data_IF_143633884158
#
_entry.id   IF_143633884158
#
_cell.length_a   1.000
_cell.length_b   1.000
_cell.length_c   1.000
_cell.angle_alpha   90.00
_cell.angle_beta   90.00
_cell.angle_gamma   90.00
#
_symmetry.space_group_name_H-M   'P 1'
#
loop_
_entity.id
_entity.type
_entity.pdbx_description
1 polymer ?
#
# COMPACT_ATOMS: atom_id res chain seq x y z
N UNK A 1 -58.28 18.24 -51.86
CA UNK A 1 -58.99 19.77 -52.39
C UNK A 1 -58.55 20.30 -51.22
N UNK A 2 -57.34 21.81 -51.73
CA UNK A 2 -57.02 23.01 -51.81
C UNK A 2 -57.43 23.64 -50.26
N UNK A 3 -56.34 24.47 -49.72
CA UNK A 3 -55.38 25.47 -49.69
C UNK A 3 -55.82 26.85 -49.60
N UNK A 4 -55.22 27.67 -49.32
CA UNK A 4 -54.95 29.20 -48.65
C UNK A 4 -55.92 29.55 -47.54
N UNK A 5 -54.71 30.07 -46.87
CA UNK A 5 -54.42 31.62 -46.57
C UNK A 5 -55.26 32.38 -46.34
N UNK A 6 -54.61 33.25 -45.14
CA UNK A 6 -53.76 34.89 -45.80
C UNK A 6 -52.73 35.17 -44.42
N UNK A 7 -51.95 35.95 -44.46
CA UNK A 7 -51.10 36.57 -43.77
C UNK A 7 -51.29 37.31 -43.13
N UNK A 8 -51.18 38.59 -42.16
CA UNK A 8 -51.31 39.64 -42.30
C UNK A 8 -49.59 40.26 -40.98
N UNK A 9 -48.83 40.90 -41.49
CA UNK A 9 -47.32 41.44 -40.57
C UNK A 9 -48.08 42.73 -40.13
N UNK A 10 -47.11 43.08 -39.00
CA UNK A 10 -47.25 44.45 -39.10
C UNK A 10 -45.40 44.56 -37.64
N UNK A 11 -44.86 44.78 -38.05
CA UNK A 11 -43.66 45.59 -37.01
C UNK A 11 -43.18 46.41 -36.40
N UNK A 12 -42.28 46.30 -35.71
CA UNK A 12 -41.86 47.51 -35.30
C UNK A 12 -42.10 47.74 -33.74
N UNK A 13 -41.26 47.76 -32.77
CA UNK A 13 -40.24 48.65 -32.07
C UNK A 13 -39.22 48.47 -31.21
N UNK A 14 -38.13 48.43 -31.01
CA UNK A 14 -37.10 48.83 -30.10
C UNK A 14 -37.48 49.52 -29.36
N UNK A 15 -37.28 49.19 -28.42
CA UNK A 15 -36.60 50.49 -26.83
C UNK A 15 -36.18 49.35 -26.26
N UNK A 16 -34.46 50.03 -25.91
CA UNK A 16 -33.32 49.91 -25.31
C UNK A 16 -33.70 50.46 -24.04
N UNK A 17 -33.81 49.65 -23.06
CA UNK A 17 -33.66 49.58 -22.01
C UNK A 17 -32.47 49.31 -20.66
N UNK A 18 -31.45 50.27 -19.93
CA UNK A 18 -30.72 49.92 -19.52
C UNK A 18 -30.53 48.44 -18.81
N UNK A 19 -28.69 48.30 -18.57
CA UNK A 19 -28.39 46.99 -17.67
C UNK A 19 -28.46 47.65 -16.12
N UNK A 20 -29.36 47.02 -15.38
CA UNK A 20 -29.08 47.17 -14.45
C UNK A 20 -28.45 46.09 -13.59
N UNK A 21 -27.05 46.85 -13.05
CA UNK A 21 -26.21 45.95 -12.82
C UNK A 21 -26.96 44.96 -11.55
N UNK A 22 -27.26 43.49 -11.77
CA UNK A 22 -26.85 42.86 -10.49
C UNK A 22 -25.61 42.73 -9.96
N UNK A 23 -25.22 43.39 -8.46
CA UNK A 23 -24.49 43.47 -7.75
C UNK A 23 -24.00 41.92 -7.00
N UNK A 24 -22.84 41.17 -7.92
CA UNK A 24 -22.68 39.92 -6.74
C UNK A 24 -21.81 40.26 -5.56
N UNK A 25 -22.95 39.70 -4.23
CA UNK A 25 -22.87 39.52 -3.18
C UNK A 25 -21.61 38.49 -3.10
N UNK A 26 -20.23 39.05 -2.78
CA UNK A 26 -19.53 37.96 -2.35
C UNK A 26 -19.61 37.46 -1.00
N UNK A 27 -19.77 36.17 -1.15
CA UNK A 27 -19.97 35.66 0.40
C UNK A 27 -19.17 35.10 0.27
N UNK A 28 -18.27 35.61 1.18
CA UNK A 28 -16.68 35.30 2.12
C UNK A 28 -17.10 33.77 2.34
N UNK A 29 -16.25 32.86 1.62
CA UNK A 29 -16.40 31.17 2.68
C UNK A 29 -15.34 31.53 3.89
N UNK A 30 -16.00 30.62 4.60
CA UNK A 30 -15.39 30.35 5.63
C UNK A 30 -14.21 29.13 5.56
N UNK A 31 -12.67 29.49 5.52
CA UNK A 31 -12.16 28.69 5.59
C UNK A 31 -12.30 27.75 6.63
N UNK A 32 -12.19 26.55 5.68
CA UNK A 32 -12.53 25.05 6.74
C UNK A 32 -11.06 25.05 7.37
N UNK A 33 -10.92 24.37 8.35
CA UNK A 33 -9.41 24.41 9.52
C UNK A 33 -8.67 23.23 8.46
N UNK A 34 -8.11 23.32 8.20
CA UNK A 34 -7.09 22.68 7.30
C UNK A 34 -6.87 21.24 8.57
N UNK A 35 -7.26 20.30 8.44
CA UNK A 35 -6.57 18.89 9.00
C UNK A 35 -5.48 18.82 9.51
N UNK A 36 -4.98 18.70 10.69
CA UNK A 36 -3.62 18.45 11.40
C UNK A 36 -3.17 16.88 10.78
N UNK A 37 -2.04 17.08 9.97
CA UNK A 37 -1.40 15.76 9.53
C UNK A 37 -1.29 15.21 11.11
N UNK A 38 -2.03 13.91 10.85
CA UNK A 38 -1.63 13.13 12.06
C UNK A 38 -0.58 12.32 11.43
N UNK A 39 0.44 12.67 12.76
CA UNK A 39 1.68 11.68 12.86
C UNK A 39 1.23 10.19 12.53
N UNK A 40 1.21 9.50 11.40
CA UNK A 40 1.91 8.09 11.22
C UNK A 40 2.35 7.71 12.20
N UNK A 41 2.08 6.71 12.86
CA UNK A 41 2.62 5.98 13.69
C UNK A 41 3.58 5.25 13.42
N UNK A 42 4.60 5.01 13.27
CA UNK A 42 5.64 3.77 12.93
C UNK A 42 5.09 2.17 13.17
N UNK A 43 4.48 1.92 12.11
CA UNK A 43 4.41 0.49 12.40
C UNK A 43 5.22 -0.33 12.71
N UNK A 44 4.45 -1.02 14.14
CA UNK A 44 5.37 -2.02 14.83
C UNK A 44 5.58 -3.66 14.22
N UNK A 45 6.50 -4.13 13.94
CA UNK A 45 6.51 -5.17 13.41
C UNK A 45 7.55 -5.85 14.22
N UNK A 46 7.27 -6.79 14.43
CA UNK A 46 8.04 -8.03 15.49
C UNK A 46 8.35 -9.13 14.45
N UNK A 47 9.59 -9.14 14.79
CA UNK A 47 10.67 -10.31 13.50
C UNK A 47 10.80 -11.17 14.56
N UNK A 48 10.90 -12.52 13.82
CA UNK A 48 11.08 -13.73 15.10
C UNK A 48 12.02 -14.14 13.94
N UNK A 49 13.58 -14.51 14.69
CA UNK A 49 14.98 -15.56 13.83
C UNK A 49 15.67 -16.29 15.12
N UNK A 50 16.64 -16.45 14.10
CA UNK A 50 17.47 -17.35 15.05
C UNK A 50 18.31 -16.23 15.47
N UNK A 51 19.06 -16.30 16.98
CA UNK A 51 20.02 -15.21 17.31
C UNK A 51 20.96 -15.07 16.13
N UNK A 52 21.71 -15.85 15.73
CA UNK A 52 22.94 -16.04 14.65
C UNK A 52 22.64 -15.67 13.69
N UNK A 53 21.50 -14.86 12.76
CA UNK A 53 21.67 -14.43 11.58
C UNK A 53 21.57 -13.47 11.20
N UNK A 54 22.77 -12.91 10.65
CA UNK A 54 23.21 -11.98 10.05
C UNK A 54 21.88 -11.74 9.36
N UNK A 55 21.55 -11.93 8.15
CA UNK A 55 21.11 -11.51 7.11
C UNK A 55 19.62 -11.34 7.54
N UNK A 56 19.27 -11.65 8.78
CA UNK A 56 17.58 -11.75 9.17
C UNK A 56 17.97 -10.06 10.05
N UNK A 57 19.34 -9.76 10.76
CA UNK A 57 19.54 -9.50 11.39
C UNK A 57 19.45 -7.58 10.74
N UNK A 58 20.32 -7.30 9.52
CA UNK A 58 20.17 -6.72 8.06
C UNK A 58 19.10 -6.54 7.93
N UNK A 59 18.28 -7.27 7.31
CA UNK A 59 16.59 -7.09 6.67
C UNK A 59 16.34 -6.37 8.05
N UNK A 60 16.39 -6.26 9.24
CA UNK A 60 15.82 -5.72 10.60
C UNK A 60 16.04 -4.32 10.44
N UNK A 61 17.10 -3.79 10.18
CA UNK A 61 17.68 -2.54 9.56
C UNK A 61 17.19 -1.74 8.38
N UNK A 62 17.16 -2.41 7.55
CA UNK A 62 16.61 -1.78 6.06
C UNK A 62 15.13 -1.97 6.71
N UNK A 63 14.07 -2.61 7.29
CA UNK A 63 12.82 -2.10 8.00
C UNK A 63 12.92 -0.67 9.22
N UNK A 64 13.96 -0.46 9.65
CA UNK A 64 13.84 0.22 10.43
C UNK A 64 14.06 1.93 9.60
N UNK A 65 15.63 1.71 8.33
CA UNK A 65 15.76 2.55 7.97
C UNK A 65 14.39 2.89 6.88
N UNK A 66 13.07 2.30 6.62
CA UNK A 66 12.13 2.67 5.95
C UNK A 66 10.64 3.10 6.81
N UNK A 67 11.32 3.43 8.17
CA UNK A 67 10.39 3.88 9.19
C UNK A 67 8.87 3.61 9.95
N UNK A 68 9.54 1.80 10.06
CA UNK A 68 9.25 0.66 10.86
C UNK A 68 9.90 0.50 12.14
N UNK A 69 8.96 0.19 13.37
CA UNK A 69 9.44 -0.06 14.60
C UNK A 69 9.51 -1.47 14.66
N UNK A 70 11.41 -1.85 14.65
CA UNK A 70 10.94 -2.95 14.54
C UNK A 70 11.53 -3.44 15.72
N UNK A 71 11.05 -5.06 16.47
CA UNK A 71 11.32 -5.44 17.48
C UNK A 71 11.61 -6.97 17.63
N UNK A 72 12.45 -7.43 17.85
CA UNK A 72 13.35 -8.24 17.60
C UNK A 72 13.38 -9.76 18.43
N UNK A 73 12.52 -10.89 18.23
CA UNK A 73 12.51 -12.16 19.28
C UNK A 73 13.51 -12.79 18.72
N UNK A 74 14.15 -13.12 19.67
CA UNK A 74 15.36 -14.46 18.96
C UNK A 74 14.27 -15.93 19.31
N UNK A 75 14.59 -16.73 18.99
CA UNK A 75 14.39 -18.28 19.23
C UNK A 75 14.92 -19.22 18.56
N UNK A 76 14.73 -20.75 19.11
CA UNK A 76 15.46 -21.43 18.66
C UNK A 76 14.46 -22.10 18.07
N UNK A 77 13.08 -21.93 18.13
CA UNK A 77 12.36 -22.96 17.72
C UNK A 77 11.32 -22.01 16.76
N UNK A 78 12.22 -21.65 15.60
CA UNK A 78 11.47 -20.77 14.59
C UNK A 78 10.50 -21.47 13.37
N UNK A 79 10.51 -23.04 13.26
CA UNK A 79 9.43 -23.70 13.04
C UNK A 79 7.91 -23.64 13.03
N UNK A 80 8.29 -23.43 14.58
CA UNK A 80 6.96 -23.82 15.37
C UNK A 80 6.34 -22.00 15.29
N UNK A 81 7.38 -21.18 14.97
CA UNK A 81 6.76 -19.95 14.88
C UNK A 81 5.67 -20.00 13.32
N UNK A 82 6.84 -20.16 12.52
CA UNK A 82 5.99 -20.23 11.33
C UNK A 82 4.60 -20.94 10.58
N UNK A 83 4.42 -22.63 12.04
CA UNK A 83 3.44 -23.09 11.61
C UNK A 83 2.36 -22.28 12.08
N UNK A 84 2.39 -21.67 13.48
CA UNK A 84 1.50 -21.18 14.20
C UNK A 84 1.28 -19.75 13.20
N UNK A 85 2.22 -19.14 12.23
CA UNK A 85 1.87 -18.25 11.69
C UNK A 85 1.06 -18.40 10.50
N UNK A 86 0.53 -19.88 9.97
CA UNK A 86 0.17 -20.17 9.06
C UNK A 86 1.10 -20.06 7.76
N UNK A 87 1.83 -20.12 8.04
CA UNK A 87 3.40 -19.90 6.54
C UNK A 87 3.63 -21.40 6.10
N UNK A 88 2.96 -21.74 4.71
CA UNK A 88 3.26 -22.24 4.10
C UNK A 88 4.53 -23.47 3.72
N UNK A 89 4.91 -24.33 3.55
CA UNK A 89 6.07 -25.56 4.07
C UNK A 89 7.14 -24.93 2.26
N UNK A 90 6.69 -24.29 1.62
CA UNK A 90 7.11 -24.07 0.23
C UNK A 90 7.59 -22.39 -0.01
N UNK A 91 6.80 -21.73 1.22
CA UNK A 91 7.14 -20.61 1.40
C UNK A 91 8.46 -19.98 2.45
N UNK A 92 8.73 -21.43 2.94
CA UNK A 92 9.51 -20.78 4.02
C UNK A 92 10.71 -20.15 3.87
N UNK A 93 11.13 -18.76 4.82
CA UNK A 93 12.71 -18.97 4.70
C UNK A 93 13.32 -18.78 5.97
N UNK A 94 14.17 -17.71 6.11
CA UNK A 94 15.35 -18.00 7.63
C UNK A 94 14.42 -16.77 8.66
N UNK A 95 13.69 -16.02 8.52
CA UNK A 95 12.52 -15.50 9.39
C UNK A 95 11.56 -15.84 9.60
N UNK A 96 10.55 -15.00 10.31
CA UNK A 96 9.19 -14.33 10.18
C UNK A 96 8.77 -13.30 11.01
N UNK A 97 7.73 -12.35 10.36
CA UNK A 97 7.70 -11.28 11.12
C UNK A 97 5.81 -11.16 11.07
N UNK A 98 5.50 -10.26 11.85
CA UNK A 98 4.04 -9.69 12.32
C UNK A 98 3.98 -8.52 12.52
N UNK A 99 3.04 -8.11 11.64
CA UNK A 99 2.93 -6.77 11.60
C UNK A 99 1.35 -6.33 11.00
N UNK A 100 0.35 -5.70 12.35
CA UNK A 100 -0.61 -5.12 11.84
C UNK A 100 -1.97 -6.08 11.59
N UNK A 101 -1.22 -7.41 11.95
CA UNK A 101 -2.39 -9.08 11.50
C UNK A 101 -1.71 -9.42 10.04
N UNK A 102 -0.58 -9.04 9.60
CA UNK A 102 -0.10 -9.84 8.27
C UNK A 102 0.99 -10.38 8.95
N UNK A 103 1.33 -11.75 8.11
CA UNK A 103 2.52 -12.44 8.41
C UNK A 103 3.56 -11.96 7.10
N UNK A 104 4.80 -11.79 7.38
CA UNK A 104 5.76 -11.20 6.75
C UNK A 104 7.05 -12.54 6.75
N UNK A 105 7.11 -13.28 5.41
CA UNK A 105 7.43 -14.87 5.53
C UNK A 105 9.18 -13.93 4.88
N UNK A 106 10.43 -13.88 5.29
CA UNK A 106 11.48 -14.11 4.69
C UNK A 106 11.78 -12.37 4.21
N UNK A 107 13.01 -12.28 3.39
CA UNK A 107 13.32 -11.02 2.95
C UNK A 107 12.54 -9.98 2.16
N UNK A 108 11.58 -9.73 2.63
CA UNK A 108 10.42 -9.03 1.71
C UNK A 108 10.74 -7.50 1.99
N UNK A 109 10.52 -6.74 0.82
CA UNK A 109 10.86 -5.08 0.79
C UNK A 109 10.28 -4.37 1.70
N UNK A 110 10.63 -3.41 2.25
CA UNK A 110 9.87 -2.64 3.24
C UNK A 110 9.00 -1.88 2.24
N UNK A 111 9.61 -1.49 0.71
CA UNK A 111 8.11 -0.99 0.19
C UNK A 111 7.02 -1.75 -0.16
N UNK A 112 7.00 -3.05 -0.28
CA UNK A 112 6.01 -3.94 -0.84
C UNK A 112 5.09 -4.24 0.75
N UNK A 113 5.96 -3.88 1.76
CA UNK A 113 5.36 -4.55 3.36
C UNK A 113 4.22 -3.12 3.03
N UNK A 114 4.73 -1.81 3.50
CA UNK A 114 4.01 -0.36 3.11
C UNK A 114 3.08 -0.44 2.32
N UNK A 115 2.99 -1.02 1.02
CA UNK A 115 1.78 -1.02 0.41
C UNK A 115 0.72 -2.29 0.45
N UNK A 116 1.50 -3.24 0.91
CA UNK A 116 0.30 -4.61 2.01
C UNK A 116 -0.33 -3.92 3.05
N UNK A 117 -0.08 -3.33 3.46
CA UNK A 117 -0.57 -2.23 4.76
C UNK A 117 -1.46 -1.44 4.28
N UNK A 118 -0.98 -0.43 3.07
CA UNK A 118 -2.03 0.75 2.84
C UNK A 118 -2.98 -0.18 1.65
N UNK A 119 -2.75 -1.07 1.17
CA UNK A 119 -4.17 -1.66 0.22
C UNK A 119 -4.69 -2.77 1.29
N UNK A 120 -4.93 -3.16 2.38
CA UNK A 120 -4.94 -4.18 3.20
C UNK A 120 -6.04 -5.28 2.84
N UNK A 121 -5.45 -5.97 1.21
CA UNK A 121 -5.92 -7.11 1.21
C UNK A 121 -6.37 -8.24 2.08
N UNK A 122 -7.12 -8.66 1.63
CA UNK A 122 -7.36 -9.85 2.73
C UNK A 122 -6.55 -11.11 1.94
N UNK A 123 -5.82 -11.23 2.96
CA UNK A 123 -4.55 -12.31 2.85
C UNK A 123 -3.63 -12.74 4.03
N UNK A 124 -3.05 -13.91 4.27
CA UNK A 124 -2.62 -14.05 5.47
C UNK A 124 -1.19 -13.38 5.45
N UNK A 125 -0.53 -13.11 4.25
CA UNK A 125 0.58 -12.18 4.41
C UNK A 125 1.14 -12.30 2.86
N UNK A 126 2.39 -12.15 2.92
CA UNK A 126 3.78 -11.36 2.36
C UNK A 126 5.03 -12.39 2.49
N UNK A 127 5.19 -13.74 0.93
CA UNK A 127 6.41 -14.14 1.27
C UNK A 127 7.52 -14.06 0.26
N UNK A 128 9.05 -13.86 0.88
CA UNK A 128 10.32 -14.29 -0.09
C UNK A 128 10.97 -15.00 -0.05
N UNK A 129 10.45 -16.90 -0.59
CA UNK A 129 10.79 -17.86 0.07
C UNK A 129 12.53 -18.30 -0.01
N UNK A 130 12.64 -18.81 0.11
CA UNK A 130 14.33 -19.02 0.42
C UNK A 130 15.31 -17.83 0.90
N UNK A 131 15.97 -17.67 0.52
CA UNK A 131 16.93 -16.34 0.41
C UNK A 131 17.41 -15.71 -0.58
N UNK A 132 16.69 -15.07 -1.34
CA UNK A 132 17.74 -14.71 -2.70
C UNK A 132 18.38 -13.50 -2.76
N UNK A 133 19.78 -13.49 -3.50
CA UNK A 133 20.68 -12.71 -2.81
C UNK A 133 20.80 -11.41 -3.07
N UNK A 134 19.86 -11.15 -4.20
CA UNK A 134 19.86 -9.67 -4.19
C UNK A 134 18.95 -9.02 -3.41
N UNK A 135 18.18 -10.02 -2.36
CA UNK A 135 16.90 -9.53 -1.54
C UNK A 135 17.79 -8.58 -0.50
N UNK A 136 16.57 -8.06 0.16
CA UNK A 136 17.25 -6.26 1.18
C UNK A 136 17.64 -7.44 2.56
N UNK A 137 18.85 -7.01 3.17
CA UNK A 137 19.64 -7.79 4.07
C UNK A 137 20.40 -8.99 3.71
N UNK A 138 20.20 -9.71 2.67
CA UNK A 138 21.07 -10.43 1.58
C UNK A 138 22.28 -9.60 1.02
N UNK A 139 21.81 -8.33 -0.27
CA UNK A 139 22.23 -7.57 -0.89
C UNK A 139 23.89 -8.09 -1.06
N UNK A 140 23.78 -9.47 -1.50
CA UNK A 140 24.86 -9.98 -2.45
C UNK A 140 25.57 -9.13 -3.46
N UNK A 141 26.85 -8.90 -3.26
CA UNK A 141 27.55 -7.88 -3.95
C UNK A 141 27.30 -8.69 -5.52
N UNK A 142 26.91 -8.19 -6.93
CA UNK A 142 27.43 -8.95 -7.93
C UNK A 142 26.13 -9.65 -8.23
N UNK A 143 25.03 -10.23 -7.27
CA UNK A 143 23.88 -10.88 -7.45
C UNK A 143 22.70 -9.89 -7.78
N UNK A 144 22.00 -9.88 -8.84
CA UNK A 144 21.00 -8.76 -9.35
C UNK A 144 20.28 -10.08 -10.10
N UNK A 145 20.01 -11.61 -9.57
CA UNK A 145 19.25 -12.23 -10.32
C UNK A 145 17.57 -12.16 -9.39
N UNK A 146 16.39 -11.98 -10.47
CA UNK A 146 15.32 -11.37 -10.35
C UNK A 146 14.43 -12.43 -8.90
N UNK A 147 13.75 -11.90 -8.24
CA UNK A 147 12.83 -12.63 -7.13
C UNK A 147 11.37 -11.91 -6.86
N UNK A 148 10.79 -13.15 -6.45
CA UNK A 148 9.31 -12.52 -6.67
C UNK A 148 9.12 -12.46 -5.29
N UNK A 149 7.79 -11.91 -4.76
CA UNK A 149 7.05 -11.54 -3.16
C UNK A 149 6.13 -12.08 -3.79
N UNK A 150 5.57 -12.84 -2.94
CA UNK A 150 4.19 -13.67 -2.80
C UNK A 150 3.23 -13.14 -2.00
N UNK A 151 2.31 -13.41 -2.87
CA UNK A 151 0.82 -12.96 -1.42
C UNK A 151 0.23 -14.29 -1.64
N UNK A 152 -0.30 -14.65 0.50
CA UNK A 152 -0.58 -16.13 0.28
C UNK A 152 -1.74 -16.03 1.04
N UNK A 153 -2.46 -16.66 1.15
CA UNK A 153 -3.61 -16.77 2.33
C UNK A 153 -4.04 -18.16 2.46
N UNK A 154 -3.26 -18.85 3.67
CA UNK A 154 -3.08 -19.97 4.07
C UNK A 154 -2.57 -20.92 2.97
N UNK A 155 -3.17 -22.60 3.04
CA UNK A 155 -2.74 -23.82 2.26
C UNK A 155 -2.72 -22.78 0.58
N UNK A 156 -4.08 -21.93 0.39
CA UNK A 156 -4.08 -21.34 -1.51
C UNK A 156 -3.45 -21.32 -1.87
N UNK A 157 -2.72 -21.64 -3.29
CA UNK A 157 -1.53 -21.09 -4.24
C UNK A 157 -1.54 -19.80 -4.21
N UNK A 158 -0.19 -19.60 -3.92
CA UNK A 158 0.35 -17.78 -3.54
C UNK A 158 0.32 -17.18 -4.70
N UNK A 159 0.23 -16.28 -5.16
CA UNK A 159 0.19 -15.09 -6.08
C UNK A 159 1.23 -13.78 -6.11
N UNK A 160 1.81 -13.73 -7.20
CA UNK A 160 3.16 -12.94 -7.17
C UNK A 160 2.43 -11.49 -7.12
N UNK A 161 2.86 -10.82 -5.76
CA UNK A 161 2.87 -9.72 -5.39
C UNK A 161 3.22 -8.44 -6.03
N UNK A 162 4.63 -8.88 -5.99
CA UNK A 162 5.83 -8.14 -7.16
C UNK A 162 6.89 -8.73 -7.39
N UNK A 163 7.81 -8.29 -8.40
CA UNK A 163 9.03 -8.61 -8.85
C UNK A 163 10.32 -7.69 -8.79
N UNK A 164 11.28 -8.41 -8.18
CA UNK A 164 12.68 -7.51 -8.09
C UNK A 164 13.57 -7.98 -8.88
#
# INVERSE_FOLDING_TARGET
>A
MLRFSVRSLVAGALLVGAPVAVAAASASEPAMPRAAASASEASVITVYKAPTCGCCGAWGEHLRAHGFTVIEKDTEALYKVKALAGVPDDLVSCHTATVDGYVIEGHVPATDIQRLLAEAPAATGLAVPGMPPAAPGMDVPGHDSPYAVLLFDGPDQPTVYATH
#
